data_IF_162463573118
#
_entry.id   IF_162463573118
#
_cell.length_a   1.000
_cell.length_b   1.000
_cell.length_c   1.000
_cell.angle_alpha   90.00
_cell.angle_beta   90.00
_cell.angle_gamma   90.00
#
_symmetry.space_group_name_H-M   'P 1'
#
loop_
_entity.id
_entity.type
_entity.pdbx_description
1 polymer ?
#
# COMPACT_ATOMS: atom_id res chain seq x y z
N UNK A 1 12.69 14.46 -33.16
CA UNK A 1 11.15 14.69 -32.25
C UNK A 1 11.35 14.34 -30.98
N UNK A 2 11.43 14.90 -29.92
CA UNK A 2 11.51 14.69 -29.02
C UNK A 2 9.73 13.81 -28.00
N UNK A 3 9.93 12.70 -27.66
CA UNK A 3 8.90 11.86 -27.21
C UNK A 3 8.97 12.84 -26.03
N UNK A 4 7.82 13.63 -25.63
CA UNK A 4 6.89 13.96 -24.31
C UNK A 4 6.76 13.22 -23.58
N UNK A 5 7.85 12.19 -22.60
CA UNK A 5 7.50 11.01 -21.81
C UNK A 5 7.87 12.44 -20.52
N UNK A 6 5.99 12.38 -20.72
CA UNK A 6 5.63 13.86 -19.49
C UNK A 6 5.78 11.93 -18.18
N UNK A 7 6.58 12.17 -17.26
CA UNK A 7 6.78 10.95 -16.49
C UNK A 7 5.32 10.35 -15.95
N UNK A 8 5.25 9.72 -15.08
CA UNK A 8 4.39 9.26 -14.39
C UNK A 8 4.51 9.90 -12.74
N UNK A 9 3.16 10.61 -12.73
CA UNK A 9 3.33 11.49 -11.67
C UNK A 9 2.46 10.57 -10.50
N UNK A 10 3.55 10.48 -9.60
CA UNK A 10 3.38 9.23 -7.97
C UNK A 10 2.59 10.27 -7.07
N UNK A 11 1.22 9.84 -6.69
CA UNK A 11 0.72 10.60 -5.54
C UNK A 11 0.57 9.18 -4.17
N UNK A 12 1.07 9.91 -3.06
CA UNK A 12 1.20 8.89 -2.07
C UNK A 12 0.11 9.06 -0.62
N UNK A 13 -0.47 8.31 -0.46
CA UNK A 13 -1.32 8.23 0.53
C UNK A 13 -0.33 7.82 1.70
N UNK A 14 -0.47 8.45 2.87
CA UNK A 14 0.34 8.03 4.27
C UNK A 14 -0.34 7.91 5.44
N UNK A 15 -0.51 6.95 5.74
CA UNK A 15 -0.85 6.95 7.36
C UNK A 15 -0.24 7.31 8.40
N UNK A 16 -0.77 8.00 9.68
CA UNK A 16 -0.21 8.73 10.38
C UNK A 16 1.08 9.78 10.29
N UNK A 17 1.15 10.25 11.35
CA UNK A 17 2.85 11.16 10.93
C UNK A 17 4.28 10.23 10.91
N UNK A 18 4.44 9.29 11.24
CA UNK A 18 5.93 8.75 11.24
C UNK A 18 5.84 8.53 9.23
N UNK A 19 5.48 8.25 8.79
CA UNK A 19 5.09 7.50 7.61
C UNK A 19 5.42 8.88 6.64
N UNK A 20 4.70 10.26 7.20
CA UNK A 20 4.72 11.48 6.44
C UNK A 20 6.45 11.43 6.98
N UNK A 21 7.07 11.29 7.28
CA UNK A 21 8.25 11.40 7.99
C UNK A 21 9.42 10.99 7.08
N UNK A 22 9.36 9.70 7.17
CA UNK A 22 9.86 8.66 6.04
C UNK A 22 9.99 9.35 4.42
N UNK A 23 8.39 9.50 4.23
CA UNK A 23 8.48 9.89 2.75
C UNK A 23 9.02 10.78 2.61
N UNK A 24 9.00 11.83 3.49
CA UNK A 24 9.33 13.43 3.45
C UNK A 24 11.23 13.17 3.55
N UNK A 25 11.75 12.32 4.01
CA UNK A 25 13.38 12.13 4.23
C UNK A 25 13.85 11.43 2.92
N UNK A 26 12.72 10.10 3.02
CA UNK A 26 13.45 9.39 1.50
C UNK A 26 13.19 9.95 -0.19
N UNK A 27 12.45 11.29 -0.21
CA UNK A 27 12.26 11.52 -1.63
C UNK A 27 13.40 13.00 -1.45
N UNK A 28 13.94 12.56 -2.78
CA UNK A 28 14.78 13.81 -3.22
C UNK A 28 14.58 15.09 -3.72
N UNK A 29 15.22 16.06 -3.94
CA UNK A 29 15.02 17.42 -3.94
C UNK A 29 13.69 16.84 -5.61
N UNK A 30 14.32 16.11 -7.12
CA UNK A 30 14.11 15.51 -8.22
C UNK A 30 12.86 15.10 -7.95
N UNK A 31 12.76 14.24 -6.62
CA UNK A 31 11.43 13.27 -6.63
C UNK A 31 10.50 13.91 -6.07
N UNK A 32 10.33 15.11 -5.27
CA UNK A 32 9.69 15.98 -4.95
C UNK A 32 8.37 16.57 -6.10
N UNK A 33 9.02 17.01 -7.15
CA UNK A 33 8.22 17.59 -8.09
C UNK A 33 7.54 16.52 -8.96
N UNK A 34 7.75 15.25 -8.41
CA UNK A 34 6.23 13.88 -9.68
C UNK A 34 6.01 13.58 -8.33
N UNK A 35 5.97 13.67 -7.20
CA UNK A 35 5.67 12.75 -5.86
C UNK A 35 4.73 14.01 -5.00
N UNK A 36 3.42 13.90 -4.63
CA UNK A 36 2.51 14.13 -3.63
C UNK A 36 2.54 13.27 -2.34
N UNK A 37 2.41 14.05 -1.05
CA UNK A 37 2.52 13.13 0.25
C UNK A 37 1.44 13.88 0.86
N UNK A 38 0.13 13.31 1.05
CA UNK A 38 -0.68 13.14 1.82
C UNK A 38 -1.03 12.12 2.66
N UNK A 39 -0.92 12.73 4.17
CA UNK A 39 -1.25 12.35 5.68
C UNK A 39 -2.29 11.88 6.06
N UNK A 40 -3.14 10.60 6.31
CA UNK A 40 -4.55 10.42 6.69
C UNK A 40 -4.28 10.47 7.82
N UNK A 41 -5.51 11.40 8.98
CA UNK A 41 -5.56 11.40 9.80
C UNK A 41 -7.49 11.11 10.32
N UNK A 42 -7.18 9.65 11.30
CA UNK A 42 -7.96 9.48 11.75
C UNK A 42 -8.39 8.09 10.90
N UNK A 43 -9.54 7.47 11.20
CA UNK A 43 -9.90 6.25 10.35
C UNK A 43 -10.42 6.45 8.94
N UNK A 44 -9.68 5.72 8.02
CA UNK A 44 -10.92 5.89 6.61
C UNK A 44 -12.21 5.26 6.88
N UNK A 45 -13.25 5.78 5.95
CA UNK A 45 -14.74 5.48 6.21
C UNK A 45 -15.09 4.25 5.54
N UNK A 46 -15.57 3.44 6.22
CA UNK A 46 -16.24 2.53 4.85
C UNK A 46 -17.11 2.50 4.10
N UNK A 47 -16.79 2.88 2.99
CA UNK A 47 -18.17 3.52 1.94
C UNK A 47 -19.34 2.66 1.41
N UNK A 48 -18.76 1.31 2.06
CA UNK A 48 -19.94 0.38 1.67
C UNK A 48 -21.00 0.27 2.68
N UNK A 49 -21.16 1.13 3.85
CA UNK A 49 -21.45 1.14 5.05
C UNK A 49 -22.33 2.31 5.21
N UNK A 50 -21.60 3.49 4.15
CA UNK A 50 -21.89 5.00 4.77
C UNK A 50 -22.74 5.34 3.69
N UNK A 51 -23.72 6.43 4.26
CA UNK A 51 -25.00 7.17 3.38
C UNK A 51 -24.22 8.01 2.48
N UNK A 52 -24.52 8.42 0.81
CA UNK A 52 -24.31 9.22 0.23
C UNK A 52 -24.04 10.85 0.71
N UNK A 53 -24.67 10.89 2.00
CA UNK A 53 -24.39 12.34 2.65
C UNK A 53 -23.14 12.29 3.43
N UNK A 54 -22.85 11.13 3.90
CA UNK A 54 -21.66 10.51 4.57
C UNK A 54 -20.26 10.97 3.57
N UNK A 55 -20.67 10.23 2.49
CA UNK A 55 -19.37 10.12 1.48
C UNK A 55 -19.28 11.66 1.08
N UNK A 56 -19.87 12.45 0.64
CA UNK A 56 -19.92 13.63 0.41
C UNK A 56 -19.56 14.90 1.07
N UNK A 57 -19.55 14.26 2.49
CA UNK A 57 -19.09 15.33 3.45
C UNK A 57 -17.79 14.62 4.35
N UNK A 58 -17.44 13.70 3.66
CA UNK A 58 -16.06 13.07 4.33
C UNK A 58 -14.98 13.62 3.92
N UNK A 59 -14.21 14.75 4.58
CA UNK A 59 -12.93 15.07 3.95
C UNK A 59 -12.00 14.85 3.37
N UNK A 60 -11.91 13.41 3.58
CA UNK A 60 -10.85 12.82 2.97
C UNK A 60 -10.58 12.40 1.57
N UNK A 61 -12.27 11.67 1.18
CA UNK A 61 -12.81 11.94 -0.04
C UNK A 61 -12.98 13.33 -0.59
N UNK A 62 -12.44 13.92 -0.14
CA UNK A 62 -13.18 15.46 -0.99
C UNK A 62 -11.58 16.11 -1.34
N UNK A 63 -10.56 15.93 -0.10
CA UNK A 63 -9.06 15.93 -0.95
C UNK A 63 -8.69 15.18 -1.70
N UNK A 64 -8.94 13.98 -1.47
CA UNK A 64 -8.73 12.87 -2.79
C UNK A 64 -9.20 13.17 -4.11
N UNK A 65 -10.23 13.79 -4.42
CA UNK A 65 -11.03 14.19 -5.60
C UNK A 65 -10.46 15.59 -6.09
N UNK A 66 -10.08 16.53 -4.99
CA UNK A 66 -9.51 17.90 -5.39
C UNK A 66 -7.60 17.35 -6.04
N UNK A 67 -7.19 16.63 -5.38
CA UNK A 67 -5.60 16.16 -5.17
C UNK A 67 -5.48 15.72 -6.49
N UNK A 68 -6.16 14.78 -6.39
CA UNK A 68 -5.88 13.32 -7.56
C UNK A 68 -6.91 14.01 -9.09
N UNK A 69 -8.09 15.17 -8.66
CA UNK A 69 -8.69 15.38 -10.08
C UNK A 69 -9.69 14.50 -10.20
N UNK A 70 -9.87 13.61 -9.34
CA UNK A 70 -11.00 12.85 -9.37
C UNK A 70 -12.72 13.53 -9.25
N UNK A 71 -13.57 12.85 -10.17
CA UNK A 71 -15.08 12.82 -10.58
C UNK A 71 -15.80 11.71 -10.32
N UNK A 72 -16.70 11.68 -9.10
CA UNK A 72 -17.73 10.85 -8.89
C UNK A 72 -18.31 10.40 -10.51
N UNK A 73 -18.97 8.92 -10.43
CA UNK A 73 -19.70 8.84 -11.54
C UNK A 73 -18.77 8.24 -12.72
N UNK A 74 -17.49 9.04 -12.52
CA UNK A 74 -16.50 8.95 -14.25
C UNK A 74 -16.24 7.66 -14.43
N UNK A 75 -16.31 6.91 -15.67
CA UNK A 75 -15.11 6.04 -15.59
C UNK A 75 -14.07 6.08 -16.31
N UNK A 76 -12.98 5.55 -16.00
CA UNK A 76 -11.72 5.91 -17.01
C UNK A 76 -11.07 4.85 -17.15
N UNK A 77 -10.76 5.41 -18.82
CA UNK A 77 -10.13 4.34 -19.80
C UNK A 77 -8.42 4.46 -19.71
N UNK A 78 -8.17 5.70 -18.99
CA UNK A 78 -6.74 6.04 -18.92
C UNK A 78 -6.67 7.16 -17.64
N UNK A 79 -4.98 7.02 -17.60
CA UNK A 79 -4.83 8.24 -16.38
C UNK A 79 -4.68 10.09 -16.92
N UNK A 80 -4.82 9.92 -18.22
CA UNK A 80 -4.81 11.31 -19.01
C UNK A 80 -5.15 12.67 -18.29
N UNK A 81 -6.58 11.98 -17.88
CA UNK A 81 -7.00 13.49 -17.02
C UNK A 81 -7.19 13.52 -15.94
N UNK A 82 -6.04 12.47 -15.30
CA UNK A 82 -5.86 12.57 -13.81
C UNK A 82 -4.70 13.55 -13.04
N UNK A 83 -4.19 13.99 -12.30
CA UNK A 83 -2.91 14.90 -11.67
C UNK A 83 -1.87 13.89 -11.56
N UNK A 84 -2.02 12.46 -11.19
CA UNK A 84 -1.11 11.73 -10.58
C UNK A 84 -1.68 10.13 -11.67
N UNK A 85 -0.58 9.22 -11.76
CA UNK A 85 -0.65 8.65 -12.20
C UNK A 85 -0.86 7.44 -12.00
N UNK A 86 -0.39 7.34 -10.38
CA UNK A 86 -0.44 6.18 -9.71
C UNK A 86 -0.27 6.63 -8.35
N UNK A 87 -1.22 5.91 -7.06
CA UNK A 87 -1.29 6.43 -5.66
C UNK A 87 -0.70 5.03 -4.71
N UNK A 88 0.10 5.64 -4.15
CA UNK A 88 1.00 4.75 -3.65
C UNK A 88 0.56 4.79 -1.90
N UNK A 89 -0.16 3.82 -1.20
CA UNK A 89 -0.53 3.20 -0.03
C UNK A 89 0.99 3.42 0.79
N UNK A 90 1.29 4.15 1.69
CA UNK A 90 2.19 3.62 2.82
C UNK A 90 1.61 3.37 4.62
N UNK A 91 1.33 2.61 4.56
CA UNK A 91 1.07 1.51 5.83
C UNK A 91 2.04 0.75 6.59
N UNK A 92 1.70 1.10 8.15
CA UNK A 92 2.51 0.33 8.90
C UNK A 92 1.90 -0.95 8.26
N UNK A 93 3.16 -2.16 8.68
CA UNK A 93 2.92 -3.53 8.16
C UNK A 93 2.64 -4.72 9.33
N UNK A 94 1.38 -3.85 9.30
CA UNK A 94 1.04 -4.84 11.10
C UNK A 94 -0.76 -4.93 10.32
N UNK A 95 -1.37 -5.10 11.71
CA UNK A 95 -3.13 -5.76 11.59
C UNK A 95 -3.91 -4.83 10.82
N UNK A 96 -3.78 -3.09 11.67
CA UNK A 96 -4.07 -1.75 11.53
C UNK A 96 -3.83 -1.40 10.15
N UNK A 97 -2.74 -1.31 9.77
CA UNK A 97 -2.15 -0.90 8.19
C UNK A 97 -3.05 -1.77 7.03
N UNK A 98 -2.83 -2.99 7.38
CA UNK A 98 -3.15 -4.01 6.79
C UNK A 98 -4.77 -3.46 6.27
N UNK A 99 -5.49 -2.95 7.31
CA UNK A 99 -6.96 -2.76 7.40
C UNK A 99 -6.64 -1.29 6.59
N UNK A 100 -6.31 -0.89 7.26
CA UNK A 100 -6.59 0.79 6.12
C UNK A 100 -6.34 0.38 4.89
N UNK A 101 -4.97 0.14 4.23
CA UNK A 101 -4.80 -0.47 3.02
C UNK A 101 -6.04 -1.05 1.98
N UNK A 102 -6.87 -2.06 2.67
CA UNK A 102 -7.72 -2.62 2.24
C UNK A 102 -9.29 -1.74 2.38
N UNK A 103 -8.80 -0.69 3.37
CA UNK A 103 -10.55 0.47 3.26
C UNK A 103 -10.23 1.10 2.29
N UNK A 104 -8.95 1.61 2.07
CA UNK A 104 -8.24 2.20 0.71
C UNK A 104 -8.68 1.56 -0.71
N UNK A 105 -8.77 0.38 -0.42
CA UNK A 105 -8.83 -0.74 -1.40
C UNK A 105 -10.74 -0.59 -1.98
N UNK A 106 -10.65 -0.49 -0.76
CA UNK A 106 -12.80 -0.75 -0.90
C UNK A 106 -13.17 0.26 -1.49
N UNK A 107 -12.49 1.81 -1.43
CA UNK A 107 -12.79 3.40 -1.19
C UNK A 107 -12.68 3.25 -2.79
N UNK A 108 -11.98 3.08 -3.38
CA UNK A 108 -11.42 3.31 -4.48
C UNK A 108 -12.47 2.15 -5.67
N UNK A 109 -12.18 0.78 -5.27
CA UNK A 109 -13.19 -0.48 -5.65
C UNK A 109 -15.21 0.72 -5.68
N UNK A 110 -15.28 1.23 -5.00
CA UNK A 110 -17.01 1.60 -4.66
C UNK A 110 -16.83 3.15 -5.24
N UNK A 111 -15.81 3.42 -5.57
CA UNK A 111 -15.96 5.12 -6.32
C UNK A 111 -15.97 5.35 -7.56
N UNK A 112 -14.58 4.30 -7.91
CA UNK A 112 -13.91 4.77 -8.83
C UNK A 112 -13.43 3.22 -9.15
N UNK A 113 -14.11 2.24 -9.58
CA UNK A 113 -14.29 0.62 -10.10
C UNK A 113 -13.22 0.54 -11.32
N UNK A 114 -13.20 1.50 -12.11
CA UNK A 114 -12.87 1.47 -13.34
C UNK A 114 -11.08 1.80 -13.25
N UNK A 115 -10.37 2.52 -12.34
CA UNK A 115 -9.03 2.72 -12.28
C UNK A 115 -8.75 1.69 -11.47
N UNK A 116 -9.24 0.92 -10.57
CA UNK A 116 -8.58 -0.71 -10.57
C UNK A 116 -8.76 -1.44 -11.71
N UNK A 117 -9.15 -1.29 -12.31
CA UNK A 117 -9.12 -2.04 -13.99
C UNK A 117 -7.98 -1.81 -14.82
N UNK A 118 -7.45 -0.73 -14.92
CA UNK A 118 -6.60 -0.10 -15.71
C UNK A 118 -5.42 -1.33 -15.91
N UNK A 119 -4.58 -1.11 -16.85
CA UNK A 119 -3.76 -2.40 -17.59
C UNK A 119 -2.60 -2.09 -16.43
N UNK A 120 -2.23 -0.19 -16.08
CA UNK A 120 -1.44 -0.19 -15.48
C UNK A 120 -1.65 -0.11 -13.89
N UNK A 121 -0.92 -0.62 -12.65
CA UNK A 121 -2.01 -0.57 -11.42
C UNK A 121 -1.78 0.69 -11.07
N UNK A 122 -3.05 1.75 -10.98
CA UNK A 122 -3.20 2.90 -10.34
C UNK A 122 -2.97 2.73 -8.78
N UNK A 123 -3.50 1.81 -7.81
CA UNK A 123 -2.95 1.57 -6.87
C UNK A 123 -1.84 0.23 -6.51
N UNK A 124 -1.20 1.16 -5.70
CA UNK A 124 0.14 0.57 -5.43
C UNK A 124 0.41 0.65 -3.83
N UNK A 125 0.67 -0.95 -3.15
CA UNK A 125 1.01 -0.66 -1.65
C UNK A 125 2.91 -0.57 -1.50
N UNK A 126 3.70 -0.26 -0.76
CA UNK A 126 4.75 0.38 -0.52
C UNK A 126 5.22 -0.80 1.14
N UNK A 127 5.87 -1.36 0.83
CA UNK A 127 6.15 -2.47 1.56
C UNK A 127 8.14 -2.09 2.03
N UNK A 128 7.55 -1.93 3.55
CA UNK A 128 8.65 -1.48 4.30
C UNK A 128 9.36 -3.29 4.74
N UNK A 129 10.70 -3.37 5.11
CA UNK A 129 11.10 -4.50 5.92
C UNK A 129 10.36 -4.53 7.35
N UNK A 130 9.78 -6.08 7.40
CA UNK A 130 9.37 -6.19 9.52
C UNK A 130 10.82 -6.81 10.22
N UNK A 131 11.76 -7.17 9.48
CA UNK A 131 12.74 -7.78 9.65
C UNK A 131 14.16 -7.35 9.24
N UNK A 132 15.22 -6.98 9.91
CA UNK A 132 16.57 -6.19 9.31
C UNK A 132 17.62 -7.48 10.44
N UNK A 133 18.49 -8.21 9.31
CA UNK A 133 19.37 -8.98 10.15
C UNK A 133 20.87 -8.25 9.89
N UNK A 134 21.92 -8.38 10.67
CA UNK A 134 22.91 -7.58 10.21
C UNK A 134 24.26 -8.55 10.92
N UNK A 135 25.32 -8.63 10.31
CA UNK A 135 26.49 -9.39 10.49
C UNK A 135 27.61 -8.70 10.52
N UNK A 136 28.59 -9.11 11.27
CA UNK A 136 29.60 -8.05 10.75
C UNK A 136 29.96 -8.43 9.87
N UNK A 137 30.42 -9.35 8.96
CA UNK A 137 31.12 -9.33 7.72
C UNK A 137 30.88 -9.99 6.88
N UNK A 138 29.11 -10.09 6.65
CA UNK A 138 28.21 -10.45 5.55
C UNK A 138 27.41 -9.22 5.48
N UNK A 139 26.79 -9.36 4.30
CA UNK A 139 25.89 -8.50 4.20
C UNK A 139 24.64 -8.70 4.35
N UNK A 140 23.68 -7.77 4.97
CA UNK A 140 22.84 -7.22 5.93
C UNK A 140 21.71 -7.65 5.00
N UNK A 141 20.20 -8.35 5.53
CA UNK A 141 19.43 -9.01 4.98
C UNK A 141 18.43 -8.26 5.36
N UNK A 142 16.80 -8.43 4.44
CA UNK A 142 16.02 -7.85 5.07
C UNK A 142 14.80 -8.66 4.59
N UNK A 143 13.71 -8.92 5.32
CA UNK A 143 12.98 -9.57 5.40
C UNK A 143 11.01 -8.56 5.36
N UNK A 144 10.42 -8.92 4.48
CA UNK A 144 9.24 -8.30 4.28
C UNK A 144 8.00 -9.27 5.20
N UNK A 145 8.17 -10.01 5.65
CA UNK A 145 6.80 -11.11 6.43
C UNK A 145 8.07 -11.92 7.59
N UNK A 146 7.56 -11.40 8.82
CA UNK A 146 7.69 -13.06 9.90
C UNK A 146 8.17 -13.97 9.50
N UNK A 147 7.63 -14.42 8.38
CA UNK A 147 7.45 -16.22 7.85
C UNK A 147 9.22 -16.21 7.31
N UNK A 148 9.06 -15.54 6.22
CA UNK A 148 10.53 -15.11 5.65
C UNK A 148 11.63 -15.43 6.51
N UNK A 149 11.92 -14.43 7.67
CA UNK A 149 12.45 -14.58 8.86
C UNK A 149 12.48 -15.26 9.51
N UNK A 150 11.64 -16.31 9.74
CA UNK A 150 11.47 -17.88 10.49
C UNK A 150 12.08 -18.99 9.53
N UNK A 151 11.29 -18.63 8.31
CA UNK A 151 11.93 -19.75 7.26
C UNK A 151 14.05 -19.87 6.97
N UNK A 152 14.17 -18.59 7.07
CA UNK A 152 15.71 -18.07 6.89
C UNK A 152 16.27 -18.69 8.38
N UNK A 153 16.06 -18.34 9.42
CA UNK A 153 15.82 -18.96 10.80
C UNK A 153 16.10 -20.15 10.86
N UNK A 154 15.54 -21.09 10.26
CA UNK A 154 15.43 -22.05 10.52
C UNK A 154 15.72 -23.32 9.38
N UNK A 155 16.61 -22.60 8.34
CA UNK A 155 17.50 -22.82 7.16
C UNK A 155 18.98 -22.48 7.35
N UNK A 156 19.32 -21.72 8.34
CA UNK A 156 20.32 -21.07 8.42
C UNK A 156 20.80 -21.60 9.92
N UNK A 157 20.18 -22.40 11.32
CA UNK A 157 20.10 -22.55 12.20
C UNK A 157 21.42 -22.56 13.14
N UNK A 158 22.62 -23.11 12.33
CA UNK A 158 23.72 -23.20 13.38
C UNK A 158 24.19 -21.63 13.38
N UNK A 159 24.00 -20.96 12.16
CA UNK A 159 24.34 -19.49 12.27
C UNK A 159 24.14 -18.15 12.59
N UNK A 160 22.45 -18.66 12.95
CA UNK A 160 21.32 -17.60 13.00
C UNK A 160 21.78 -16.77 14.56
N UNK A 161 22.39 -17.06 15.35
CA UNK A 161 23.40 -16.91 16.75
C UNK A 161 23.99 -15.57 16.58
N UNK A 162 24.54 -15.88 15.52
CA UNK A 162 26.20 -14.72 14.84
C UNK A 162 25.42 -13.31 14.49
N UNK A 163 23.70 -13.39 13.96
CA UNK A 163 23.34 -12.24 13.45
C UNK A 163 22.58 -11.26 14.11
N UNK A 164 22.70 -9.96 14.30
CA UNK A 164 21.61 -9.18 15.15
C UNK A 164 20.97 -8.36 14.15
N UNK A 165 20.07 -8.62 15.47
CA UNK A 165 17.91 -8.92 14.74
C UNK A 165 17.57 -7.41 15.32
N UNK A 166 16.97 -6.67 14.25
CA UNK A 166 16.30 -5.38 13.82
C UNK A 166 14.79 -5.45 13.68
N UNK A 167 14.16 -5.62 14.53
CA UNK A 167 12.47 -5.73 14.18
C UNK A 167 11.87 -4.36 13.96
N UNK A 168 11.24 -3.98 12.88
CA UNK A 168 10.81 -2.70 12.82
C UNK A 168 9.36 -2.84 12.94
N UNK A 169 8.72 -1.99 14.04
CA UNK A 169 7.06 -1.96 14.33
C UNK A 169 6.66 -0.71 13.72
N UNK A 170 7.00 -0.62 12.37
CA UNK A 170 5.93 0.59 11.32
C UNK A 170 7.12 1.81 10.92
N UNK A 171 6.55 2.00 10.02
CA UNK A 171 7.13 3.17 9.52
C UNK A 171 8.31 3.65 9.90
N UNK A 172 7.71 4.60 11.12
CA UNK A 172 8.44 5.19 12.05
C UNK A 172 9.84 4.76 12.73
N UNK A 173 9.80 3.24 12.70
CA UNK A 173 11.31 2.43 13.15
C UNK A 173 12.12 2.36 12.07
N UNK A 174 12.02 3.50 10.76
CA UNK A 174 13.06 3.11 9.89
C UNK A 174 13.88 4.69 10.14
N UNK A 175 15.23 4.62 10.07
CA UNK A 175 15.96 5.87 9.89
C UNK A 175 16.27 6.54 8.57
N UNK A 176 16.46 7.87 8.64
CA UNK A 176 16.81 8.63 7.29
C UNK A 176 16.82 8.13 6.48
N UNK A 177 18.11 7.37 6.43
CA UNK A 177 19.36 6.71 5.70
C UNK A 177 18.29 5.68 5.17
N UNK A 178 17.65 4.59 5.32
CA UNK A 178 16.86 3.49 5.00
C UNK A 178 16.14 4.16 4.21
N UNK A 179 15.17 5.38 4.82
CA UNK A 179 14.37 6.08 4.03
C UNK A 179 15.07 6.16 2.70
N UNK A 180 15.80 6.98 2.38
CA UNK A 180 16.65 7.25 1.08
C UNK A 180 16.66 5.83 0.18
N UNK A 181 17.28 5.20 1.35
CA UNK A 181 17.51 3.46 0.39
C UNK A 181 16.77 3.05 -0.30
N UNK A 182 15.34 2.82 0.26
CA UNK A 182 13.98 2.42 0.14
C UNK A 182 13.50 3.41 -1.48
N UNK A 183 13.78 4.29 -0.59
CA UNK A 183 12.95 4.96 -2.24
C UNK A 183 13.97 5.19 -3.41
N UNK A 184 14.82 4.99 -3.25
CA UNK A 184 16.18 4.83 -4.52
C UNK A 184 15.85 3.57 -4.93
N UNK A 185 15.71 2.79 -4.34
CA UNK A 185 15.15 0.85 -4.68
C UNK A 185 13.53 0.93 -4.78
N UNK A 186 12.76 1.97 -5.06
CA UNK A 186 11.53 2.28 -4.74
C UNK A 186 10.56 0.43 -5.59
N UNK A 187 11.16 0.07 -6.60
CA UNK A 187 10.73 -0.88 -7.19
C UNK A 187 10.75 -2.11 -6.47
N UNK A 188 11.18 -2.20 -5.80
CA UNK A 188 11.63 -3.46 -4.89
C UNK A 188 10.52 -3.68 -3.40
N UNK A 189 10.47 -2.44 -3.54
CA UNK A 189 9.71 -1.91 -2.26
C UNK A 189 8.15 -1.52 -2.54
N UNK A 190 7.92 -1.91 -3.67
CA UNK A 190 6.38 -1.71 -4.30
C UNK A 190 5.45 -2.72 -4.28
N UNK A 191 4.04 -2.93 -3.72
CA UNK A 191 3.57 -4.10 -4.72
C UNK A 191 1.81 -3.93 -5.22
N UNK A 192 2.07 -3.90 -6.27
CA UNK A 192 0.97 -3.70 -7.00
C UNK A 192 -0.39 -4.53 -6.89
N UNK A 193 -1.68 -3.77 -7.02
CA UNK A 193 -3.02 -3.75 -6.61
C UNK A 193 -3.33 -4.38 -8.60
N UNK A 194 -3.38 -5.46 -8.80
CA UNK A 194 -3.85 -6.12 -9.82
C UNK A 194 -5.39 -6.50 -9.67
N UNK A 195 -6.45 -5.77 -10.52
CA UNK A 195 -7.35 -6.60 -11.01
C UNK A 195 -7.88 -7.69 -12.11
N UNK A 196 -7.84 -8.78 -11.24
CA UNK A 196 -7.81 -10.24 -12.70
C UNK A 196 -9.28 -10.35 -13.19
N UNK A 197 -11.10 -9.63 -12.27
CA UNK A 197 -11.81 -10.31 -12.34
C UNK A 197 -12.36 -10.08 -11.42
N UNK A 198 -13.63 -10.09 -11.51
CA UNK A 198 -15.51 -9.95 -11.28
C UNK A 198 -15.18 -10.88 -9.42
N UNK A 199 -14.44 -11.85 -9.47
CA UNK A 199 -13.94 -12.14 -8.19
C UNK A 199 -13.42 -11.49 -7.10
N UNK A 200 -12.34 -10.34 -7.77
CA UNK A 200 -12.00 -9.24 -6.98
C UNK A 200 -13.03 -8.69 -5.79
N UNK A 201 -13.43 -7.91 -6.70
CA UNK A 201 -14.57 -7.10 -6.58
C UNK A 201 -15.65 -7.93 -5.56
N UNK A 202 -15.79 -9.05 -5.68
CA UNK A 202 -16.73 -9.86 -4.64
C UNK A 202 -16.09 -10.24 -3.64
N UNK A 203 -14.71 -9.99 -3.72
CA UNK A 203 -13.70 -10.56 -1.96
C UNK A 203 -14.27 -9.24 -1.62
N UNK A 204 -13.66 -8.60 -2.05
CA UNK A 204 -13.50 -6.85 -1.30
C UNK A 204 -15.31 -6.64 -1.03
N UNK A 205 -16.37 -7.04 -1.38
CA UNK A 205 -17.60 -6.59 -0.95
C UNK A 205 -18.43 -7.84 0.15
N UNK A 206 -17.39 -8.76 0.28
CA UNK A 206 -17.64 -9.65 1.83
C UNK A 206 -16.47 -8.88 2.81
N UNK A 207 -15.76 -8.93 2.06
CA UNK A 207 -14.38 -8.02 3.37
C UNK A 207 -15.52 -6.82 4.28
N UNK A 208 -16.00 -5.65 3.29
CA UNK A 208 -16.41 -4.43 3.43
C UNK A 208 -17.88 -4.26 3.29
N UNK A 209 -18.47 -4.94 3.11
CA UNK A 209 -19.96 -5.03 2.82
C UNK A 209 -20.88 -4.91 3.93
N UNK A 210 -22.01 -5.09 4.12
CA UNK A 210 -23.07 -5.49 5.25
C UNK A 210 -23.41 -7.30 5.27
N UNK A 211 -22.80 -7.92 4.46
CA UNK A 211 -23.18 -9.31 5.14
C UNK A 211 -22.32 -10.10 5.96
N UNK A 212 -22.28 -10.47 7.23
CA UNK A 212 -21.53 -10.64 8.51
C UNK A 212 -21.74 -12.24 7.86
N UNK A 213 -23.05 -12.80 7.75
CA UNK A 213 -22.69 -14.68 7.77
C UNK A 213 -21.35 -14.61 6.75
N UNK A 214 -21.50 -14.35 5.34
CA UNK A 214 -20.83 -14.39 4.41
C UNK A 214 -18.97 -13.84 4.77
N UNK A 215 -19.41 -12.80 5.60
CA UNK A 215 -17.91 -12.76 5.95
C UNK A 215 -17.43 -13.66 7.20
N UNK A 216 -18.04 -14.25 7.72
CA UNK A 216 -17.57 -15.14 8.49
C UNK A 216 -17.42 -16.80 7.55
N UNK A 217 -18.35 -16.95 7.12
CA UNK A 217 -18.11 -18.03 6.35
C UNK A 217 -16.62 -17.93 5.65
N UNK A 218 -16.26 -16.85 4.96
CA UNK A 218 -15.20 -16.31 4.16
C UNK A 218 -13.99 -16.83 5.17
N UNK A 219 -13.78 -16.08 6.08
CA UNK A 219 -12.78 -16.37 7.30
C UNK A 219 -12.14 -17.77 7.48
N UNK A 220 -13.52 -18.15 8.11
CA UNK A 220 -13.47 -19.82 8.54
C UNK A 220 -12.96 -20.51 7.30
N UNK A 221 -13.09 -20.28 5.82
CA UNK A 221 -12.78 -21.08 4.95
C UNK A 221 -11.36 -20.34 4.39
N UNK A 222 -10.79 -19.71 4.96
CA UNK A 222 -9.36 -19.02 4.78
C UNK A 222 -8.46 -19.86 5.08
N UNK A 223 -7.71 -20.25 3.85
CA UNK A 223 -6.35 -20.93 4.15
C UNK A 223 -5.27 -20.16 4.04
N UNK A 224 -4.51 -19.72 4.92
CA UNK A 224 -3.22 -18.98 5.20
C UNK A 224 -2.06 -19.48 3.74
N UNK A 225 -2.66 -20.92 3.10
CA UNK A 225 -1.93 -21.44 2.11
C UNK A 225 -2.18 -20.74 0.51
N UNK A 226 -3.57 -20.26 0.68
CA UNK A 226 -3.57 -19.79 -0.54
C UNK A 226 -3.57 -18.20 -0.69
N UNK A 227 -3.18 -17.64 0.48
CA UNK A 227 -2.57 -15.89 0.77
C UNK A 227 -1.38 -15.73 0.19
N UNK A 228 -0.84 -17.34 -0.26
CA UNK A 228 0.86 -17.34 -0.35
C UNK A 228 1.04 -17.49 -1.59
N UNK A 229 0.45 -17.86 -2.41
CA UNK A 229 0.65 -18.07 -3.52
C UNK A 229 0.15 -17.07 -4.54
N UNK A 230 -0.67 -16.29 -4.16
CA UNK A 230 -0.81 -14.57 -4.49
C UNK A 230 0.24 -13.99 -4.41
N UNK A 231 1.02 -14.06 -3.67
CA UNK A 231 2.57 -13.14 -3.32
C UNK A 231 3.31 -13.57 -4.27
N UNK A 232 3.11 -14.50 -4.93
CA UNK A 232 4.68 -14.71 -6.30
C UNK A 232 4.35 -14.44 -7.71
#
# INVERSE_FOLDING_TARGET
>A
MAGNTEGEKFYRINWKMPGKALAMSGLTSDMRDFYGVYPITGKVLNVRKASPAQINRNKFIQDLKKILKLELQKEYTDISSLRYGRVILMTDQDDDGTRMSGLLINLFSFLWPSLLKLPSSFLIDFVTPLTKITHETKEAKTFSSLREFKEWKEKDKAHATEWSVKFYKGLGSSTVEEGILYFNQIDIHVREFVWEGDADGEAINIAFGGDLEKRKEWIQNYNQVDSLVRKL
#
